data_IF_834702030708
#
_entry.id   IF_834702030708
#
_cell.length_a   1.000
_cell.length_b   1.000
_cell.length_c   1.000
_cell.angle_alpha   90.00
_cell.angle_beta   90.00
_cell.angle_gamma   90.00
#
_symmetry.space_group_name_H-M   'P 1'
#
loop_
_entity.id
_entity.type
_entity.pdbx_description
1 polymer ?
#
# COMPACT_ATOMS: atom_id res chain seq x y z
N UNK A 1 2.65 -12.75 1.35
CA UNK A 1 3.54 -13.04 1.28
C UNK A 1 4.74 -11.99 0.44
N UNK A 2 4.21 -11.53 -0.13
CA UNK A 2 5.47 -10.36 -0.96
C UNK A 2 5.90 -9.71 -0.51
N UNK A 3 5.59 -9.04 0.81
CA UNK A 3 6.43 -8.04 1.70
C UNK A 3 7.70 -8.62 2.07
N UNK A 4 7.32 -9.83 2.45
CA UNK A 4 8.37 -10.59 3.91
C UNK A 4 9.03 -11.10 2.61
N UNK A 5 8.50 -11.65 1.29
CA UNK A 5 9.70 -12.25 0.32
C UNK A 5 10.73 -11.47 0.00
N UNK A 6 9.85 -9.85 -0.33
CA UNK A 6 11.08 -9.10 -0.92
C UNK A 6 11.83 -8.67 0.44
N UNK A 7 12.02 -9.04 1.87
CA UNK A 7 12.37 -8.68 2.89
C UNK A 7 12.45 -7.21 3.31
N UNK A 8 11.40 -7.11 3.34
CA UNK A 8 10.92 -5.79 4.30
C UNK A 8 10.02 -6.38 5.99
N UNK A 9 10.98 -5.48 6.29
CA UNK A 9 10.24 -6.00 7.61
C UNK A 9 8.94 -5.21 8.02
N UNK A 10 8.23 -5.04 8.48
CA UNK A 10 6.68 -4.17 9.04
C UNK A 10 6.88 -3.12 9.04
N UNK A 11 8.17 -1.89 9.62
CA UNK A 11 8.24 -1.05 9.27
C UNK A 11 8.86 -0.84 8.56
N UNK A 12 9.98 -0.86 7.88
CA UNK A 12 10.19 -0.74 6.35
C UNK A 12 8.91 -1.08 5.03
N UNK A 13 8.05 -1.63 5.79
CA UNK A 13 7.07 -2.17 4.61
C UNK A 13 6.23 -0.70 4.68
N UNK A 14 6.40 0.08 5.81
CA UNK A 14 5.40 1.41 6.00
C UNK A 14 6.05 2.34 5.69
N UNK A 15 7.86 2.49 5.56
CA UNK A 15 8.46 3.64 5.28
C UNK A 15 8.60 3.59 3.67
N UNK A 16 8.50 2.11 3.35
CA UNK A 16 9.38 2.10 1.47
C UNK A 16 7.60 2.43 0.97
N UNK A 17 6.56 2.32 0.97
CA UNK A 17 5.15 2.59 0.95
C UNK A 17 4.96 3.93 0.62
N UNK A 18 5.15 4.87 1.74
CA UNK A 18 5.25 6.03 2.24
C UNK A 18 6.32 7.00 0.96
N UNK A 19 7.73 5.94 1.14
CA UNK A 19 8.18 7.12 0.21
C UNK A 19 8.24 6.30 -1.30
N UNK A 20 7.60 6.19 -1.80
CA UNK A 20 7.46 6.25 -3.29
C UNK A 20 5.37 6.71 -3.19
N UNK A 21 5.65 7.88 -2.38
CA UNK A 21 4.36 8.87 -2.77
C UNK A 21 2.85 8.08 -2.45
N UNK A 22 2.42 7.23 -1.74
CA UNK A 22 1.34 6.03 -1.78
C UNK A 22 0.45 6.89 -0.54
N UNK A 23 0.91 7.22 0.59
CA UNK A 23 0.72 8.35 1.16
C UNK A 23 1.88 9.14 2.60
N UNK A 24 1.46 10.11 3.27
CA UNK A 24 2.34 10.92 3.75
C UNK A 24 2.57 9.95 5.29
N UNK A 25 4.05 9.64 6.17
CA UNK A 25 4.29 9.22 7.19
C UNK A 25 2.72 9.18 8.56
N UNK A 26 2.54 10.46 8.12
CA UNK A 26 1.43 10.64 8.83
C UNK A 26 0.12 9.77 9.06
N UNK A 27 -0.55 9.49 8.09
CA UNK A 27 -1.55 8.35 7.79
C UNK A 27 -1.25 7.28 8.03
N UNK A 28 0.32 6.99 8.51
CA UNK A 28 0.38 5.85 9.15
C UNK A 28 0.51 5.53 10.67
N UNK A 29 -0.18 6.50 10.93
CA UNK A 29 0.28 6.66 12.82
C UNK A 29 -0.50 5.79 13.31
N UNK A 30 -1.91 5.00 12.73
CA UNK A 30 -3.03 4.36 13.15
C UNK A 30 -1.83 2.85 13.51
N UNK A 31 -0.62 2.90 12.58
CA UNK A 31 0.03 1.32 12.79
C UNK A 31 0.81 1.21 13.84
N UNK A 32 0.86 2.28 15.07
CA UNK A 32 1.53 2.18 15.99
C UNK A 32 3.05 2.25 16.07
N UNK A 33 3.75 2.62 15.65
CA UNK A 33 5.00 2.80 14.88
C UNK A 33 5.50 4.15 15.42
N UNK A 34 6.84 4.37 16.51
CA UNK A 34 7.43 5.59 16.95
C UNK A 34 8.40 6.44 15.97
N UNK A 35 8.54 7.10 16.29
CA UNK A 35 9.65 7.61 15.61
C UNK A 35 10.90 7.68 15.20
N UNK A 36 11.42 7.08 16.62
CA UNK A 36 12.45 5.95 16.72
C UNK A 36 12.63 4.45 16.02
N UNK A 37 11.40 3.71 15.67
CA UNK A 37 11.04 2.55 14.90
C UNK A 37 11.11 3.25 13.51
N UNK A 38 10.77 4.17 12.81
CA UNK A 38 10.38 4.78 11.88
C UNK A 38 11.73 5.09 11.12
N UNK A 39 12.62 6.18 11.90
CA UNK A 39 13.68 6.00 11.30
C UNK A 39 14.64 5.00 11.35
N UNK A 40 14.86 4.18 12.45
CA UNK A 40 15.53 2.96 12.32
C UNK A 40 15.16 2.00 11.05
N UNK A 41 13.91 2.18 10.50
CA UNK A 41 14.00 1.44 9.07
C UNK A 41 14.09 2.40 8.13
N UNK A 42 14.07 3.34 7.96
CA UNK A 42 14.64 4.67 6.87
C UNK A 42 16.30 4.48 6.81
N UNK A 43 16.94 3.79 7.78
CA UNK A 43 18.60 3.98 7.85
C UNK A 43 18.45 2.52 7.07
N UNK A 44 18.05 1.85 7.31
CA UNK A 44 18.48 0.24 6.86
C UNK A 44 18.14 0.54 5.34
N UNK A 45 16.88 0.93 5.17
CA UNK A 45 16.23 1.20 3.79
C UNK A 45 17.25 2.49 2.70
N UNK A 46 18.23 3.19 3.76
CA UNK A 46 19.35 3.36 3.23
C UNK A 46 20.37 3.12 2.97
N UNK A 47 20.61 2.58 3.98
CA UNK A 47 21.79 1.67 3.61
C UNK A 47 21.86 0.38 2.20
N UNK A 48 20.43 0.14 2.31
CA UNK A 48 20.09 -0.92 1.48
C UNK A 48 20.05 0.04 -0.21
N UNK A 49 20.56 1.20 -0.55
CA UNK A 49 20.06 1.92 -1.30
C UNK A 49 18.77 1.90 -2.17
N UNK A 50 17.68 1.64 -1.13
CA UNK A 50 16.33 1.77 -1.70
C UNK A 50 15.65 3.24 -1.39
N UNK A 51 16.46 3.85 -0.61
CA UNK A 51 15.78 5.76 -0.09
C UNK A 51 17.50 6.48 -0.24
N UNK A 52 16.71 7.28 -0.82
CA UNK A 52 17.71 8.45 -0.75
C UNK A 52 18.00 9.33 0.33
N UNK A 53 18.72 10.23 0.70
CA UNK A 53 19.68 11.43 2.10
C UNK A 53 18.22 11.85 2.43
N UNK A 54 17.39 12.53 1.33
CA UNK A 54 15.72 12.93 1.62
C UNK A 54 15.08 12.23 1.87
N UNK A 55 14.99 10.44 1.91
CA UNK A 55 13.59 10.02 1.80
C UNK A 55 13.07 9.16 1.14
N UNK A 56 13.43 9.92 0.11
CA UNK A 56 11.83 9.80 -0.95
C UNK A 56 13.08 8.38 -1.48
N UNK A 57 12.00 7.27 -2.62
CA UNK A 57 12.46 6.26 -2.83
C UNK A 57 13.44 6.42 -3.99
N UNK A 58 14.74 5.56 -4.32
CA UNK A 58 15.52 6.03 -5.28
C UNK A 58 14.74 4.67 -6.44
N UNK A 59 15.64 4.71 -7.76
CA UNK A 59 14.98 3.98 -8.64
C UNK A 59 15.15 2.35 -8.40
N UNK A 60 15.90 1.87 -7.42
CA UNK A 60 15.83 0.34 -6.86
C UNK A 60 14.86 0.30 -5.47
N UNK A 61 14.64 1.25 -5.00
CA UNK A 61 13.27 1.59 -3.82
C UNK A 61 11.80 1.38 -4.88
N UNK A 62 12.06 1.63 -5.93
CA UNK A 62 10.62 1.89 -6.90
C UNK A 62 10.45 0.71 -7.64
N UNK A 63 11.44 0.33 -8.20
CA UNK A 63 11.36 -1.43 -8.60
C UNK A 63 11.40 -2.21 -7.52
N UNK A 64 11.99 -2.02 -6.76
CA UNK A 64 11.46 -3.31 -5.44
C UNK A 64 9.84 -3.10 -4.89
N UNK A 65 9.04 -1.95 -4.65
CA UNK A 65 7.33 -1.71 -4.42
C UNK A 65 6.73 -2.37 -5.68
N UNK A 66 7.34 -2.35 -6.65
CA UNK A 66 6.74 -2.68 -8.13
C UNK A 66 6.57 -4.00 -7.71
N UNK A 67 7.78 -4.85 -7.54
CA UNK A 67 7.52 -6.47 -7.51
C UNK A 67 6.95 -6.51 -6.33
N UNK A 68 6.29 -6.13 -5.33
CA UNK A 68 5.80 -6.26 -4.23
C UNK A 68 4.64 -6.39 -4.60
N UNK A 69 3.94 -5.18 -5.22
CA UNK A 69 2.47 -4.86 -5.93
C UNK A 69 2.24 -6.30 -6.62
N UNK A 70 3.25 -5.93 -7.95
CA UNK A 70 3.19 -7.47 -8.94
C UNK A 70 2.95 -9.38 -8.30
N UNK A 71 3.64 -9.10 -7.15
CA UNK A 71 3.37 -9.79 -6.88
C UNK A 71 2.46 -10.58 -5.42
N UNK A 72 1.85 -9.29 -5.18
CA UNK A 72 0.69 -9.30 -4.26
C UNK A 72 -0.50 -9.35 -5.62
N UNK A 73 -0.70 -8.92 -6.57
CA UNK A 73 -1.72 -8.79 -7.24
C UNK A 73 -1.76 -10.37 -8.26
N UNK A 74 -0.48 -11.11 -8.21
CA UNK A 74 -0.44 -12.71 -8.71
C UNK A 74 -1.06 -13.11 -7.98
N UNK A 75 -0.58 -13.38 -6.47
CA UNK A 75 -1.14 -13.85 -5.45
C UNK A 75 -2.67 -14.09 -5.18
N UNK A 76 -3.22 -12.46 -5.27
CA UNK A 76 -4.84 -11.99 -5.17
C UNK A 76 -5.65 -12.76 -5.92
N UNK A 77 -4.79 -12.92 -7.26
CA UNK A 77 -6.04 -13.11 -8.46
C UNK A 77 -6.94 -14.60 -8.52
N UNK A 78 -6.49 -15.26 -8.11
CA UNK A 78 -7.28 -16.67 -7.74
C UNK A 78 -8.72 -16.12 -7.43
N UNK A 79 -9.67 -15.83 -6.49
CA UNK A 79 -10.60 -15.56 -6.68
C UNK A 79 -11.19 -14.60 -7.42
N UNK A 80 -10.95 -13.80 -8.41
CA UNK A 80 -10.96 -12.83 -9.57
C UNK A 80 -11.14 -13.94 -11.08
N UNK A 81 -10.27 -14.82 -10.95
CA UNK A 81 -10.65 -16.18 -11.93
C UNK A 81 -11.44 -16.49 -11.72
N UNK A 82 -11.87 -17.31 -10.28
CA UNK A 82 -12.72 -18.11 -10.09
C UNK A 82 -13.97 -17.43 -10.15
N UNK A 83 -14.42 -16.10 -10.30
CA UNK A 83 -15.55 -15.74 -10.30
C UNK A 83 -16.13 -15.63 -12.13
N UNK A 84 -14.91 -15.22 -12.28
CA UNK A 84 -15.28 -14.97 -14.37
C UNK A 84 -15.58 -13.68 -14.33
N UNK A 85 -15.99 -13.49 -15.58
CA UNK A 85 -16.77 -12.61 -16.12
C UNK A 85 -18.29 -12.09 -15.34
N UNK A 86 -19.09 -12.60 -15.36
CA UNK A 86 -20.37 -12.56 -14.81
C UNK A 86 -19.99 -12.45 -13.37
N UNK A 87 -19.56 -12.93 -12.78
CA UNK A 87 -19.42 -13.00 -11.18
C UNK A 87 -18.65 -11.67 -10.67
N UNK A 88 -17.84 -11.18 -11.43
CA UNK A 88 -17.08 -9.82 -11.28
C UNK A 88 -18.02 -8.69 -11.39
N UNK A 89 -18.99 -8.94 -12.61
CA UNK A 89 -19.70 -7.78 -12.78
C UNK A 89 -21.03 -8.17 -11.69
N UNK A 90 -21.66 -8.82 -11.52
CA UNK A 90 -22.44 -9.17 -10.67
C UNK A 90 -21.72 -8.72 -8.65
N UNK A 91 -20.42 -9.01 -8.56
CA UNK A 91 -19.87 -8.37 -7.14
C UNK A 91 -20.00 -6.71 -7.51
N UNK A 92 -19.86 -6.05 -8.46
CA UNK A 92 -19.58 -4.79 -8.99
C UNK A 92 -21.21 -4.06 -8.62
N UNK A 93 -22.40 -5.22 -9.22
CA UNK A 93 -23.40 -4.37 -8.68
C UNK A 93 -23.73 -4.52 -7.70
N UNK A 94 -23.24 -5.74 -7.11
CA UNK A 94 -24.17 -5.87 -5.18
C UNK A 94 -23.10 -4.78 -4.37
N UNK A 95 -22.41 -4.26 -4.77
CA UNK A 95 -21.05 -3.70 -3.97
C UNK A 95 -21.50 -1.93 -4.74
N UNK A 96 -21.87 -1.43 -5.39
CA UNK A 96 -22.23 -0.39 -6.34
C UNK A 96 -23.04 0.83 -4.91
N UNK A 97 -24.41 0.36 -4.89
CA UNK A 97 -24.73 1.30 -3.81
C UNK A 97 -24.14 1.11 -2.36
N UNK A 98 -23.95 0.01 -1.50
CA UNK A 98 -22.97 -0.04 -0.53
C UNK A 98 -22.09 1.59 -0.69
N UNK A 99 -21.39 1.18 -1.38
CA UNK A 99 -20.24 1.63 -1.86
C UNK A 99 -20.15 3.17 -1.91
N UNK A 100 -21.36 3.52 -2.63
CA UNK A 100 -21.38 5.19 -2.55
C UNK A 100 -22.27 5.77 -1.81
N UNK A 101 -23.10 4.77 -0.45
CA UNK A 101 -23.39 5.41 0.89
C UNK A 101 -22.26 5.44 1.75
N UNK A 102 -21.19 4.27 1.80
CA UNK A 102 -19.96 4.70 2.40
C UNK A 102 -19.46 6.05 2.13
N UNK A 103 -19.37 6.35 1.07
CA UNK A 103 -18.58 7.22 0.42
C UNK A 103 -19.42 8.43 0.89
N UNK A 104 -20.35 8.78 0.72
CA UNK A 104 -21.07 9.70 0.93
C UNK A 104 -21.97 10.33 2.30
N UNK A 105 -21.28 9.21 3.31
CA UNK A 105 -21.45 9.64 4.66
C UNK A 105 -20.70 10.62 5.10
N UNK A 106 -19.66 10.69 4.55
CA UNK A 106 -18.47 11.77 4.85
C UNK A 106 -17.35 11.35 6.07
N UNK A 107 -17.75 10.06 6.26
CA UNK A 107 -17.00 9.54 7.70
C UNK A 107 -15.71 9.00 7.07
N UNK A 108 -15.05 9.11 5.53
CA UNK A 108 -13.75 8.37 4.95
C UNK A 108 -12.72 9.14 5.68
N UNK A 109 -11.42 8.76 5.64
CA UNK A 109 -10.06 10.04 5.51
C UNK A 109 -10.19 10.34 4.78
N UNK A 110 -9.98 11.40 3.73
CA UNK A 110 -9.73 12.33 2.59
C UNK A 110 -8.14 12.16 2.45
N UNK A 111 -7.37 11.66 3.52
CA UNK A 111 -5.79 11.06 3.17
C UNK A 111 -5.92 9.45 3.58
N UNK A 112 -5.43 8.44 2.56
CA UNK A 112 -5.45 6.97 3.21
C UNK A 112 -4.89 6.64 2.08
N UNK A 113 -4.62 4.89 2.46
CA UNK A 113 -3.85 4.47 1.88
C UNK A 113 -4.14 3.05 1.25
N UNK A 114 -5.42 3.49 0.94
CA UNK A 114 -6.35 2.19 0.82
C UNK A 114 -6.94 2.79 -1.11
N UNK A 115 -6.51 4.24 -1.69
CA UNK A 115 -7.00 4.63 -2.71
C UNK A 115 -8.50 4.95 -3.06
N UNK A 116 -8.97 5.47 -1.74
CA UNK A 116 -9.90 5.38 -1.99
C UNK A 116 -10.12 7.50 -1.76
N UNK A 117 -10.97 7.56 -3.01
CA UNK A 117 -11.05 9.16 -2.79
C UNK A 117 -9.98 9.89 -4.12
N UNK A 118 -9.29 8.97 -4.24
CA UNK A 118 -7.75 9.35 -5.36
C UNK A 118 -8.66 9.27 -6.67
N UNK A 119 -9.41 10.24 -7.25
CA UNK A 119 -9.75 10.66 -9.04
C UNK A 119 -8.96 11.77 -9.18
#
# INVERSE_FOLDING_TARGET
AALAGAGLDPVESLVSFAAVGAARPEVFASRGWGEEGWGAARRRLQERGLLAADGTATEAGRGLRAKVELRTDEEAAAPWRALGEEGRLRLVELLGEPWLEVIGSGMLPGENTLGIGKV
#
